data_IF_613260702672
#
_entry.id   IF_613260702672
#
_cell.length_a   1.000
_cell.length_b   1.000
_cell.length_c   1.000
_cell.angle_alpha   90.00
_cell.angle_beta   90.00
_cell.angle_gamma   90.00
#
_symmetry.space_group_name_H-M   'P 1'
#
loop_
_entity.id
_entity.type
_entity.pdbx_description
1 polymer ?
#
# COMPACT_ATOMS: atom_id res chain seq x y z
N UNK A 1 1.91 -11.78 11.24
CA UNK A 1 2.69 -12.39 12.37
C UNK A 1 3.71 -12.31 11.70
N UNK A 2 4.25 -12.72 11.02
CA UNK A 2 6.27 -12.82 10.11
C UNK A 2 6.36 -11.60 10.74
N UNK A 3 6.19 -10.48 10.68
CA UNK A 3 7.41 -9.35 10.78
C UNK A 3 7.09 -9.37 12.73
N UNK A 4 5.93 -9.83 13.52
CA UNK A 4 6.11 -9.85 14.75
C UNK A 4 7.28 -10.87 15.41
N UNK A 5 6.97 -12.23 14.57
CA UNK A 5 8.43 -13.07 14.85
C UNK A 5 9.52 -12.30 14.59
N UNK A 6 9.50 -11.82 13.32
CA UNK A 6 11.14 -11.54 13.25
C UNK A 6 11.28 -10.07 14.53
N UNK A 7 10.40 -9.58 14.37
CA UNK A 7 10.92 -8.41 15.75
C UNK A 7 11.37 -9.10 16.72
N UNK A 8 10.63 -9.98 17.31
CA UNK A 8 11.44 -10.69 18.79
C UNK A 8 12.74 -11.51 18.12
N UNK A 9 12.71 -12.33 17.47
CA UNK A 9 13.80 -13.21 17.15
C UNK A 9 15.66 -12.35 17.31
N UNK A 10 14.66 -10.89 16.38
CA UNK A 10 16.41 -9.46 16.65
C UNK A 10 15.91 -8.47 17.86
N UNK A 11 15.18 -8.70 19.03
CA UNK A 11 14.54 -7.78 19.67
C UNK A 11 14.45 -6.68 19.64
N UNK A 12 13.99 -6.52 18.55
CA UNK A 12 13.99 -5.12 18.53
C UNK A 12 12.23 -4.73 18.49
N UNK A 13 11.75 -3.13 18.59
CA UNK A 13 10.34 -2.40 18.49
C UNK A 13 10.02 -2.51 17.51
N UNK A 14 10.31 -1.52 16.14
CA UNK A 14 9.70 -1.18 15.23
C UNK A 14 10.43 -2.00 14.13
N UNK A 15 9.42 -2.44 12.55
CA UNK A 15 9.73 -2.94 11.54
C UNK A 15 10.65 -2.35 11.03
N UNK A 16 11.02 -1.43 10.99
CA UNK A 16 12.19 -0.54 9.98
C UNK A 16 13.09 -0.91 10.66
N UNK A 17 13.79 -1.57 12.22
CA UNK A 17 14.57 -1.77 12.50
C UNK A 17 15.32 -3.24 12.20
N UNK A 18 14.14 -3.61 11.38
CA UNK A 18 14.22 -5.21 10.98
C UNK A 18 15.40 -4.99 9.66
N UNK A 19 16.45 -5.94 10.26
CA UNK A 19 17.83 -6.30 8.87
C UNK A 19 17.53 -6.56 7.95
N UNK A 20 18.42 -6.80 6.76
CA UNK A 20 17.48 -7.22 5.22
C UNK A 20 17.30 -8.51 5.14
N UNK A 21 18.26 -9.53 6.28
CA UNK A 21 18.23 -10.74 6.21
C UNK A 21 16.72 -11.36 6.66
N UNK A 22 16.31 -10.70 7.74
CA UNK A 22 14.85 -10.88 8.12
C UNK A 22 13.94 -10.67 6.83
N UNK A 23 14.16 -9.37 6.47
CA UNK A 23 12.81 -8.61 5.53
C UNK A 23 12.72 -9.68 4.24
N UNK A 24 14.35 -10.30 3.90
CA UNK A 24 14.18 -11.52 2.75
C UNK A 24 13.76 -12.39 3.24
N UNK A 25 13.74 -12.91 4.30
CA UNK A 25 12.81 -14.18 4.79
C UNK A 25 11.26 -13.83 4.67
N UNK A 26 11.18 -12.73 5.59
CA UNK A 26 9.50 -12.99 5.42
C UNK A 26 8.96 -12.62 3.70
N UNK A 27 9.69 -12.02 2.97
CA UNK A 27 9.57 -12.20 1.48
C UNK A 27 9.13 -13.41 1.16
N UNK A 28 9.86 -14.00 1.12
CA UNK A 28 10.23 -15.53 0.81
C UNK A 28 9.22 -16.84 1.80
N UNK A 29 8.84 -16.68 2.54
CA UNK A 29 7.57 -16.50 3.51
C UNK A 29 6.45 -16.07 2.79
N UNK A 30 5.77 -14.99 2.35
CA UNK A 30 4.61 -14.50 2.07
C UNK A 30 5.01 -15.04 0.20
N UNK A 31 5.39 -15.29 -0.34
CA UNK A 31 5.42 -15.98 -1.41
C UNK A 31 5.44 -17.33 -1.57
N UNK A 32 5.55 -18.08 -0.40
CA UNK A 32 5.46 -19.55 -0.23
C UNK A 32 3.74 -19.77 -0.23
N UNK A 33 3.34 -18.86 0.74
CA UNK A 33 1.80 -18.56 1.52
C UNK A 33 0.95 -18.19 -0.23
N UNK A 34 1.79 -17.59 -0.92
CA UNK A 34 0.78 -17.35 -1.91
C UNK A 34 0.64 -18.58 -2.69
N UNK A 35 1.55 -19.03 -3.09
CA UNK A 35 1.76 -20.71 -3.96
C UNK A 35 0.97 -21.31 -3.52
N UNK A 36 0.83 -21.90 -1.87
CA UNK A 36 0.32 -22.43 -1.49
C UNK A 36 -1.70 -22.69 -1.74
N UNK A 37 -1.74 -21.04 -1.47
CA UNK A 37 -3.09 -20.38 -1.60
C UNK A 37 -3.79 -20.51 -2.82
N UNK A 38 -2.97 -20.25 -3.88
CA UNK A 38 -3.52 -19.95 -5.00
C UNK A 38 -3.18 -20.98 -6.22
N UNK A 39 -2.01 -22.02 -5.84
CA UNK A 39 -1.22 -22.84 -6.78
C UNK A 39 -0.51 -22.50 -7.67
N UNK A 40 -0.46 -21.11 -7.50
CA UNK A 40 0.71 -20.39 -8.77
C UNK A 40 1.73 -19.60 -7.75
N UNK A 41 3.08 -19.56 -8.27
CA UNK A 41 4.00 -18.90 -8.10
C UNK A 41 3.32 -17.41 -8.22
N UNK A 42 4.51 -16.67 -7.19
CA UNK A 42 4.23 -15.39 -7.26
C UNK A 42 4.69 -14.73 -8.69
N UNK A 43 5.03 -13.91 -9.45
CA UNK A 43 5.67 -13.68 -10.72
C UNK A 43 6.75 -12.69 -9.69
N UNK A 44 7.72 -12.89 -10.63
CA UNK A 44 8.93 -12.18 -10.15
C UNK A 44 8.91 -11.17 -11.60
N UNK A 45 8.87 -11.27 -12.73
CA UNK A 45 8.71 -10.06 -13.87
C UNK A 45 7.26 -8.80 -13.42
N UNK A 46 8.29 -7.52 -13.26
CA UNK A 46 7.69 -6.49 -12.66
C UNK A 46 6.06 -6.35 -13.75
N UNK A 47 6.47 -6.50 -14.88
CA UNK A 47 4.91 -6.24 -15.73
C UNK A 47 4.36 -7.57 -15.55
N UNK A 48 4.78 -8.63 -15.26
CA UNK A 48 3.60 -9.49 -14.76
C UNK A 48 2.90 -8.98 -14.10
N UNK A 49 3.42 -8.26 -13.05
CA UNK A 49 2.74 -8.11 -11.62
C UNK A 49 1.61 -6.78 -11.57
N UNK A 50 2.58 -5.95 -12.54
CA UNK A 50 1.69 -5.00 -13.02
C UNK A 50 -0.12 -5.30 -13.81
N UNK A 51 0.36 -6.15 -14.50
CA UNK A 51 -0.75 -7.14 -15.66
C UNK A 51 -1.89 -7.56 -14.35
N UNK A 52 -1.58 -8.48 -13.29
CA UNK A 52 -2.38 -8.77 -12.83
C UNK A 52 -2.97 -7.63 -11.51
N UNK A 53 -2.01 -6.40 -11.39
CA UNK A 53 -2.73 -5.75 -9.99
C UNK A 53 -4.13 -5.15 -10.72
N UNK A 54 -3.67 -4.65 -12.33
CA UNK A 54 -4.61 -3.62 -13.51
C UNK A 54 -5.90 -4.89 -13.45
N UNK A 55 -5.80 -5.73 -13.15
CA UNK A 55 -6.91 -6.95 -13.48
C UNK A 55 -7.70 -6.74 -12.09
N UNK A 56 -6.75 -7.17 -11.11
CA UNK A 56 -7.28 -7.35 -9.91
C UNK A 56 -8.10 -5.90 -9.57
N UNK A 57 -7.75 -4.51 -9.75
CA UNK A 57 -8.58 -3.38 -9.69
C UNK A 57 -9.74 -3.59 -11.08
N UNK A 58 -10.03 -4.36 -12.22
CA UNK A 58 -10.99 -4.47 -13.04
C UNK A 58 -11.89 -5.14 -12.28
N UNK A 59 -11.23 -6.44 -11.57
CA UNK A 59 -12.43 -7.52 -10.65
C UNK A 59 -12.72 -6.83 -10.21
N UNK A 60 -12.69 -5.42 -9.42
CA UNK A 60 -12.65 -5.21 -8.02
C UNK A 60 -14.16 -4.55 -8.79
N UNK A 61 -14.56 -3.89 -9.13
CA UNK A 61 -15.92 -3.39 -9.79
C UNK A 61 -16.83 -4.46 -9.27
N UNK A 62 -16.94 -5.48 -9.69
CA UNK A 62 -18.05 -6.50 -9.07
C UNK A 62 -17.91 -7.63 -7.90
N UNK A 63 -17.14 -6.48 -7.02
CA UNK A 63 -16.47 -7.57 -6.08
C UNK A 63 -17.66 -6.67 -4.99
N UNK A 64 -18.17 -7.81 -4.28
CA UNK A 64 -19.91 -7.34 -3.08
C UNK A 64 -20.09 -6.05 -2.39
N UNK A 65 -18.87 -5.82 -1.67
CA UNK A 65 -18.92 -4.39 -1.15
C UNK A 65 -19.35 -3.18 -2.24
N UNK A 66 -18.57 -3.87 -3.63
CA UNK A 66 -19.02 -2.32 -4.25
C UNK A 66 -20.44 -1.96 -5.10
N UNK A 67 -20.64 -3.92 -5.13
CA UNK A 67 -22.24 -4.13 -6.28
C UNK A 67 -23.22 -3.30 -4.93
N UNK A 68 -22.82 -3.66 -3.79
CA UNK A 68 -23.88 -3.18 -2.55
C UNK A 68 -23.58 -1.77 -2.27
N UNK A 69 -22.48 -0.91 -2.25
CA UNK A 69 -22.79 0.12 -2.57
C UNK A 69 -23.37 1.07 -3.82
N UNK A 70 -23.20 0.80 -5.04
CA UNK A 70 -23.85 1.06 -6.07
C UNK A 70 -25.43 1.07 -5.82
N UNK A 71 -25.69 0.02 -5.44
CA UNK A 71 -27.33 -0.40 -5.03
C UNK A 71 -27.38 0.58 -4.15
N UNK A 72 -27.31 0.72 -2.87
CA UNK A 72 -27.67 1.54 -1.99
C UNK A 72 -27.76 2.84 -2.55
N UNK A 73 -26.67 3.32 -3.22
CA UNK A 73 -26.62 4.66 -3.49
C UNK A 73 -27.62 5.12 -5.21
N UNK A 74 -27.87 3.86 -5.55
CA UNK A 74 -28.50 4.28 -6.78
C UNK A 74 -27.93 4.43 -7.68
N UNK A 75 -26.78 4.36 -8.38
CA UNK A 75 -25.86 4.78 -9.20
C UNK A 75 -25.95 3.70 -10.62
N UNK A 76 -26.56 4.45 -11.47
CA UNK A 76 -27.16 3.91 -12.31
C UNK A 76 -25.91 3.22 -13.19
N UNK A 77 -26.06 2.59 -14.36
CA UNK A 77 -24.84 2.48 -15.36
C UNK A 77 -24.78 3.41 -16.40
N UNK A 78 -25.34 4.50 -16.44
CA UNK A 78 -25.03 5.48 -17.63
C UNK A 78 -24.11 6.56 -16.29
N UNK A 79 -24.49 6.38 -15.25
CA UNK A 79 -23.56 7.04 -14.54
C UNK A 79 -22.03 6.54 -14.24
N UNK A 80 -22.07 5.28 -14.31
CA UNK A 80 -20.78 4.93 -13.69
C UNK A 80 -20.85 3.06 -14.34
N UNK A 81 -20.25 3.22 -15.31
CA UNK A 81 -20.40 1.95 -16.48
C UNK A 81 -18.82 1.27 -16.07
N UNK A 82 -17.92 1.00 -15.17
CA UNK A 82 -17.07 0.50 -14.65
C UNK A 82 -15.51 1.50 -13.91
N UNK A 83 -14.56 0.66 -14.01
CA UNK A 83 -13.59 1.47 -12.87
C UNK A 83 -12.98 1.83 -13.56
N UNK A 84 -11.62 2.86 -13.54
CA UNK A 84 -10.05 3.06 -14.01
C UNK A 84 -9.77 2.83 -13.14
N UNK A 85 -8.20 2.53 -13.95
CA UNK A 85 -6.63 2.60 -13.06
C UNK A 85 -5.75 3.56 -13.87
N UNK A 86 -5.25 4.13 -12.90
CA UNK A 86 -4.05 4.87 -12.72
C UNK A 86 -2.67 4.20 -12.72
N UNK A 87 -1.87 4.39 -13.55
CA UNK A 87 -0.33 3.61 -13.06
C UNK A 87 0.50 4.85 -13.22
N UNK A 88 0.56 5.33 -11.85
CA UNK A 88 1.51 6.48 -11.14
C UNK A 88 2.90 5.94 -10.89
N UNK A 89 4.47 6.81 -10.98
CA UNK A 89 5.77 6.39 -10.58
C UNK A 89 4.85 6.59 -8.79
N UNK A 90 5.86 5.41 -7.85
CA UNK A 90 6.31 5.98 -6.44
C UNK A 90 7.71 6.47 -6.51
N UNK A 91 7.56 7.47 -5.33
CA UNK A 91 8.79 7.75 -4.95
C UNK A 91 8.99 7.17 -3.68
N UNK A 92 9.82 6.97 -3.15
CA UNK A 92 10.09 6.51 -1.71
C UNK A 92 10.57 7.69 -1.04
N UNK A 93 10.06 7.72 0.17
CA UNK A 93 10.31 8.52 1.33
C UNK A 93 11.22 8.18 2.03
N UNK A 94 11.90 7.09 1.88
CA UNK A 94 12.77 6.19 2.99
C UNK A 94 13.94 5.71 2.16
N UNK A 95 14.08 6.19 1.04
CA UNK A 95 15.61 6.13 0.38
C UNK A 95 16.65 6.89 0.83
N UNK A 96 17.48 7.17 1.71
CA UNK A 96 17.82 8.13 2.33
C UNK A 96 17.83 9.14 3.61
N UNK A 97 18.58 9.58 4.33
CA UNK A 97 18.56 10.36 5.19
C UNK A 97 17.86 11.93 4.83
N UNK A 98 18.28 12.17 3.39
CA UNK A 98 17.38 13.38 2.93
C UNK A 98 16.13 13.25 2.50
N UNK A 99 15.56 11.89 2.73
CA UNK A 99 14.22 11.44 2.51
C UNK A 99 13.23 12.04 3.08
N UNK A 100 11.83 12.21 2.59
CA UNK A 100 11.05 12.35 3.67
C UNK A 100 9.32 11.89 2.85
N UNK A 101 8.51 11.29 3.32
CA UNK A 101 7.00 11.51 2.97
C UNK A 101 6.20 12.58 3.88
N UNK A 102 4.94 12.84 3.10
CA UNK A 102 4.03 13.97 3.88
C UNK A 102 3.15 13.63 3.33
N UNK A 103 2.21 14.10 4.20
CA UNK A 103 0.53 14.45 3.75
C UNK A 103 0.43 16.12 4.00
N UNK A 104 -0.36 16.27 2.57
CA UNK A 104 -0.80 18.21 2.52
C UNK A 104 -2.09 17.94 1.66
N UNK A 105 -2.93 19.02 2.56
CA UNK A 105 -4.33 18.93 2.30
C UNK A 105 -4.22 20.66 1.60
N UNK A 106 -4.60 20.80 0.88
CA UNK A 106 -5.03 22.26 0.03
C UNK A 106 -6.02 23.11 1.01
N UNK A 107 -6.69 22.63 2.02
CA UNK A 107 -7.46 22.80 2.55
C UNK A 107 -7.38 22.99 4.46
N UNK A 108 -7.49 23.43 5.45
CA UNK A 108 -7.60 22.81 6.75
C UNK A 108 -8.61 22.16 7.41
N UNK A 109 -8.62 20.93 7.26
CA UNK A 109 -9.59 20.05 7.24
C UNK A 109 -10.42 20.20 8.85
N UNK A 110 -9.95 21.82 9.74
CA UNK A 110 -10.82 21.82 10.56
C UNK A 110 -11.99 22.58 10.50
N UNK A 111 -11.64 23.76 10.00
CA UNK A 111 -12.17 24.79 9.01
C UNK A 111 -12.45 25.23 8.08
N UNK A 112 -12.47 24.44 6.87
CA UNK A 112 -12.51 24.31 5.13
C UNK A 112 -11.18 25.84 4.87
N UNK A 113 -10.67 26.59 5.52
CA UNK A 113 -10.21 27.71 5.59
C UNK A 113 -8.80 27.68 4.36
N UNK A 114 -8.68 28.28 3.26
CA UNK A 114 -7.51 27.89 2.55
C UNK A 114 -6.31 28.48 2.79
N UNK A 115 -5.75 27.34 3.67
CA UNK A 115 -4.22 27.26 4.21
C UNK A 115 -3.62 25.75 3.88
N UNK A 116 -2.60 25.87 3.55
CA UNK A 116 -2.05 24.83 3.18
C UNK A 116 -1.95 23.90 4.80
N UNK A 117 -2.09 22.94 5.02
CA UNK A 117 -2.19 22.04 6.08
C UNK A 117 -1.56 20.67 5.79
N UNK A 118 -0.46 20.08 6.96
CA UNK A 118 0.29 19.12 6.41
C UNK A 118 0.91 18.06 7.92
N UNK A 119 1.80 17.48 7.54
CA UNK A 119 2.58 16.91 8.30
C UNK A 119 3.66 16.15 7.16
N UNK A 120 4.66 16.62 7.55
CA UNK A 120 5.94 15.88 7.24
C UNK A 120 6.65 14.68 8.11
N UNK A 121 6.92 13.33 7.49
CA UNK A 121 7.97 12.51 8.28
C UNK A 121 9.23 12.02 7.67
N UNK A 122 10.17 13.37 8.49
CA UNK A 122 11.87 13.06 7.42
C UNK A 122 12.45 11.45 8.45
N UNK A 123 13.62 11.00 7.21
CA UNK A 123 14.05 10.05 7.82
C UNK A 123 14.70 10.29 9.03
N UNK A 124 15.36 11.83 8.96
CA UNK A 124 16.27 12.07 10.59
C UNK A 124 15.92 11.84 11.05
N UNK A 125 14.56 12.55 11.96
CA UNK A 125 13.79 12.18 13.21
C UNK A 125 13.50 10.79 13.48
N UNK A 126 13.45 10.19 12.58
CA UNK A 126 13.23 8.50 13.23
C UNK A 126 14.65 8.14 13.95
N UNK A 127 15.66 8.69 13.33
CA UNK A 127 16.89 7.83 13.99
C UNK A 127 17.60 8.70 15.14
N UNK A 128 16.48 9.97 15.84
CA UNK A 128 16.80 10.82 17.28
C UNK A 128 15.76 10.52 17.97
N UNK A 129 15.23 9.52 18.21
CA UNK A 129 13.90 9.67 18.87
C UNK A 129 14.18 7.77 19.62
#
# INVERSE_FOLDING_TARGET
MFCIDAKKQQNVQHDYELNEESLQKIVSQYKTICQEHTGKQFPEDPYKQLELAIEAVFKSWMGERAVVYREKYKISKDAASGTAVNVVTMVFGNMGSDSATGVVFTRDPSDGSKKIFGNILSMLKERMS
#
